data_IF_834313582472
#
_entry.id   IF_834313582472
#
_cell.length_a   1.000
_cell.length_b   1.000
_cell.length_c   1.000
_cell.angle_alpha   90.00
_cell.angle_beta   90.00
_cell.angle_gamma   90.00
#
_symmetry.space_group_name_H-M   'P 1'
#
loop_
_entity.id
_entity.type
_entity.pdbx_description
1 polymer ?
#
# COMPACT_ATOMS: atom_id res chain seq x y z
N UNK A 1 6.27 -8.97 -18.89
CA UNK A 1 5.51 -8.85 -18.20
C UNK A 1 5.32 -10.72 -17.87
N UNK A 2 5.72 -11.20 -17.09
CA UNK A 2 5.81 -12.71 -16.37
C UNK A 2 4.52 -12.76 -16.02
N UNK A 3 4.24 -14.32 -15.90
CA UNK A 3 2.91 -14.62 -15.26
C UNK A 3 2.99 -13.95 -13.75
N UNK A 4 3.54 -13.98 -12.98
CA UNK A 4 3.34 -13.80 -12.11
C UNK A 4 3.31 -12.51 -11.77
N UNK A 5 3.70 -11.28 -12.73
CA UNK A 5 3.81 -10.29 -12.00
C UNK A 5 2.32 -9.35 -12.23
N UNK A 6 1.77 -10.59 -12.69
CA UNK A 6 -0.02 -10.77 -12.49
C UNK A 6 -0.59 -11.25 -11.79
N UNK A 7 -0.15 -12.23 -11.08
CA UNK A 7 -0.48 -13.33 -10.10
C UNK A 7 -1.23 -12.49 -8.34
N UNK A 8 -0.27 -11.47 -8.77
CA UNK A 8 -1.23 -10.86 -6.98
C UNK A 8 -1.98 -9.52 -7.17
N UNK A 9 -2.88 -9.65 -7.02
CA UNK A 9 -3.84 -8.24 -6.56
C UNK A 9 -4.01 -7.96 -5.41
N UNK A 10 -3.38 -6.21 -5.71
CA UNK A 10 -3.64 -5.51 -4.32
C UNK A 10 -4.74 -4.88 -4.77
N UNK A 11 -5.33 -4.62 -2.89
CA UNK A 11 -6.68 -4.03 -3.24
C UNK A 11 -6.76 -3.06 -1.77
N UNK A 12 -7.07 -1.45 -1.75
CA UNK A 12 -6.74 -0.62 -0.96
C UNK A 12 -8.24 0.26 -0.36
N UNK A 13 -8.15 0.54 0.63
CA UNK A 13 -9.44 1.09 0.96
C UNK A 13 -8.84 2.03 2.27
N UNK A 14 -9.05 3.46 2.73
CA UNK A 14 -8.95 4.85 3.05
C UNK A 14 -9.29 5.29 3.83
N UNK A 15 -9.42 5.47 4.93
CA UNK A 15 -9.75 6.70 5.64
C UNK A 15 -8.80 7.99 6.56
N UNK A 16 -10.01 8.92 6.26
CA UNK A 16 -9.21 9.74 7.06
C UNK A 16 -9.31 10.05 8.58
N UNK A 17 -8.17 10.02 9.55
CA UNK A 17 -8.71 10.10 10.65
C UNK A 17 -8.54 11.23 11.77
N UNK A 18 -9.90 12.11 11.81
CA UNK A 18 -10.69 13.45 12.28
C UNK A 18 -9.60 13.81 13.85
N UNK A 19 -9.98 12.34 14.18
CA UNK A 19 -9.39 12.68 16.09
C UNK A 19 -8.26 12.58 16.18
N UNK A 20 -7.16 12.27 15.27
CA UNK A 20 -5.67 12.26 15.53
C UNK A 20 -5.20 13.29 14.30
N UNK A 21 -6.06 14.11 13.60
CA UNK A 21 -5.91 14.77 12.87
C UNK A 21 -5.86 16.13 13.31
N UNK A 22 -4.72 17.49 12.95
CA UNK A 22 -5.14 18.70 13.29
C UNK A 22 -4.74 19.29 11.71
N UNK A 23 -6.19 20.01 11.07
CA UNK A 23 -6.14 20.59 10.18
C UNK A 23 -5.56 21.96 10.04
N UNK A 24 -5.22 22.59 11.30
CA UNK A 24 -4.79 23.84 11.91
C UNK A 24 -3.16 24.40 11.91
N UNK A 25 -2.84 22.91 12.19
CA UNK A 25 -1.41 22.34 11.96
C UNK A 25 -0.93 22.15 10.42
N UNK A 26 -1.89 21.97 9.73
CA UNK A 26 -1.70 21.42 8.03
C UNK A 26 -1.26 19.55 8.42
N UNK A 27 -2.07 18.92 9.81
CA UNK A 27 -1.43 17.35 9.86
C UNK A 27 -2.66 16.90 9.27
N UNK A 28 -3.19 15.59 8.59
CA UNK A 28 -3.76 14.97 8.18
C UNK A 28 -3.60 13.02 8.40
N UNK A 29 -4.10 12.77 9.27
CA UNK A 29 -3.92 10.81 9.77
C UNK A 29 -4.75 10.94 8.85
N UNK A 30 -4.13 9.42 8.09
CA UNK A 30 -5.00 8.54 6.81
C UNK A 30 -4.72 7.20 7.52
N UNK A 31 -5.52 6.17 7.64
CA UNK A 31 -4.99 4.96 7.74
C UNK A 31 -5.95 4.30 6.59
N UNK A 32 -5.12 3.34 5.72
CA UNK A 32 -5.13 2.49 5.13
C UNK A 32 -4.56 0.78 5.43
N UNK A 33 -5.92 0.21 4.49
CA UNK A 33 -5.83 -0.87 4.67
C UNK A 33 -5.88 -1.18 3.49
N UNK A 34 -4.83 -2.78 3.50
CA UNK A 34 -4.67 -3.16 1.84
C UNK A 34 -4.68 -4.55 2.52
N UNK A 35 -4.86 -5.38 1.33
CA UNK A 35 -5.70 -6.70 0.97
C UNK A 35 -5.08 -7.51 -0.35
N UNK A 36 -3.69 -8.08 -0.02
CA UNK A 36 -2.96 -8.55 -0.62
C UNK A 36 -3.50 -9.85 -0.81
N UNK A 37 -3.96 -10.34 -2.07
CA UNK A 37 -4.56 -11.61 -2.82
C UNK A 37 -3.64 -12.05 -3.43
N UNK A 38 -3.25 -13.30 -3.24
CA UNK A 38 -2.65 -14.53 -4.61
C UNK A 38 -3.81 -15.24 -4.91
N UNK A 39 -3.82 -14.96 -6.52
CA UNK A 39 -4.77 -15.69 -7.63
C UNK A 39 -3.61 -16.34 -8.62
N UNK A 40 -2.41 -16.92 -8.11
CA UNK A 40 -1.66 -17.62 -8.66
C UNK A 40 -1.74 -19.01 -8.12
N UNK A 41 -0.99 -19.88 -8.72
CA UNK A 41 -1.16 -21.02 -8.25
C UNK A 41 0.37 -21.83 -7.62
N UNK A 42 0.88 -21.01 -7.12
CA UNK A 42 2.02 -21.25 -6.00
C UNK A 42 1.95 -20.21 -4.89
N UNK A 43 2.22 -20.28 -3.97
CA UNK A 43 2.90 -19.71 -2.88
C UNK A 43 3.82 -18.45 -3.45
N UNK A 44 3.41 -17.32 -2.15
CA UNK A 44 4.44 -16.10 -2.81
C UNK A 44 4.47 -15.11 -1.46
N UNK A 45 5.62 -14.75 -1.32
CA UNK A 45 6.45 -14.23 -0.11
C UNK A 45 6.25 -12.85 -0.16
N UNK A 46 5.94 -12.15 0.13
CA UNK A 46 6.28 -10.61 0.58
C UNK A 46 7.72 -10.31 1.58
N UNK A 47 8.59 -9.85 1.10
CA UNK A 47 10.02 -9.38 1.26
C UNK A 47 9.81 -7.81 1.44
N UNK A 48 9.56 -7.38 0.39
CA UNK A 48 9.84 -5.83 0.75
C UNK A 48 8.68 -4.78 0.24
N UNK A 49 9.03 -3.24 0.74
CA UNK A 49 7.64 -2.57 0.02
C UNK A 49 8.71 -1.53 0.13
N UNK A 50 8.44 -0.82 -1.14
CA UNK A 50 8.75 0.34 -1.76
C UNK A 50 6.71 1.67 -2.02
N UNK A 51 7.11 2.35 -1.13
CA UNK A 51 6.08 3.43 -0.89
C UNK A 51 6.70 4.96 -1.71
N UNK A 52 5.84 5.50 -2.42
CA UNK A 52 6.01 6.47 -3.20
C UNK A 52 4.39 7.77 -2.65
N UNK A 53 4.73 8.60 -2.30
CA UNK A 53 3.52 9.10 -1.51
C UNK A 53 3.92 11.01 -2.04
N UNK A 54 2.73 11.47 -2.52
CA UNK A 54 3.20 12.52 -3.51
C UNK A 54 1.77 13.69 -2.47
N UNK A 55 1.59 14.37 -1.97
CA UNK A 55 0.98 15.58 -1.23
C UNK A 55 -0.08 16.34 -2.51
N UNK A 56 -1.02 16.90 -2.20
CA UNK A 56 -1.48 18.09 -3.04
C UNK A 56 -0.68 19.02 -3.63
N UNK A 57 0.84 19.31 -3.27
CA UNK A 57 1.56 20.42 -3.64
C UNK A 57 2.47 19.97 -4.48
N UNK A 58 2.56 18.65 -4.54
CA UNK A 58 3.83 17.71 -5.15
C UNK A 58 4.91 17.71 -4.56
N UNK A 59 4.89 17.80 -3.46
CA UNK A 59 6.11 17.05 -2.76
C UNK A 59 5.65 15.68 -2.53
N UNK A 60 6.82 14.98 -2.71
CA UNK A 60 7.09 13.30 -3.10
C UNK A 60 7.97 12.76 -1.65
N UNK A 61 7.63 11.77 -1.18
CA UNK A 61 8.35 11.11 -0.24
C UNK A 61 8.68 9.60 -0.35
N UNK A 62 9.40 9.36 -0.30
CA UNK A 62 9.60 7.45 -0.53
C UNK A 62 10.02 6.94 0.91
N UNK A 63 9.35 5.73 0.95
CA UNK A 63 9.56 5.19 1.64
C UNK A 63 9.70 3.51 1.51
N UNK A 64 10.82 3.14 1.61
CA UNK A 64 11.22 1.79 2.13
C UNK A 64 11.22 0.70 3.31
N UNK A 65 11.81 -0.34 3.38
CA UNK A 65 11.50 -1.31 4.39
C UNK A 65 11.52 -3.00 3.91
N UNK A 66 11.93 -3.53 5.14
CA UNK A 66 11.51 -5.15 4.85
C UNK A 66 9.65 -5.17 5.24
N UNK A 67 9.10 -6.49 4.40
CA UNK A 67 7.86 -6.81 4.96
C UNK A 67 6.69 -6.17 4.92
N UNK A 68 5.45 -6.02 5.58
CA UNK A 68 4.83 -4.82 6.23
C UNK A 68 4.96 -5.28 7.78
N UNK A 69 4.15 -4.02 8.41
CA UNK A 69 3.80 -3.76 9.14
C UNK A 69 4.52 -4.88 10.55
N UNK A 70 6.17 -5.15 10.42
CA UNK A 70 7.02 -6.05 11.14
C UNK A 70 6.82 -7.46 10.82
N UNK A 71 6.32 -7.90 9.25
CA UNK A 71 6.10 -9.25 8.89
C UNK A 71 6.77 -9.55 7.72
N UNK A 72 6.98 -10.57 7.63
CA UNK A 72 6.88 -10.81 5.92
C UNK A 72 6.27 -11.94 5.37
N UNK A 73 4.75 -11.72 5.28
CA UNK A 73 3.91 -13.01 4.97
C UNK A 73 4.25 -13.69 3.73
N UNK A 74 3.79 -14.76 3.89
CA UNK A 74 3.61 -15.93 2.78
C UNK A 74 2.22 -16.39 2.84
N UNK A 75 1.81 -15.87 1.41
CA UNK A 75 0.60 -15.64 0.96
C UNK A 75 0.30 -17.13 -0.23
N UNK A 76 -0.41 -18.13 0.54
CA UNK A 76 -0.79 -19.46 -0.68
C UNK A 76 -1.79 -18.83 -1.57
N UNK A 77 -1.74 -20.09 -2.64
CA UNK A 77 -2.72 -19.84 -3.75
C UNK A 77 -4.36 -19.21 -3.34
N UNK A 78 -4.57 -18.97 -4.23
CA UNK A 78 -6.29 -17.92 -3.80
C UNK A 78 -6.38 -17.69 -2.05
N UNK A 79 -5.30 -16.92 -1.83
CA UNK A 79 -5.37 -16.61 -0.44
C UNK A 79 -5.67 -14.79 -0.55
N UNK A 80 -5.85 -14.46 0.82
CA UNK A 80 -5.61 -12.81 0.93
C UNK A 80 -4.72 -12.69 2.28
N UNK A 81 -3.97 -11.89 2.51
CA UNK A 81 -3.01 -11.38 3.35
C UNK A 81 -3.72 -9.81 3.46
N UNK A 82 -4.23 -9.48 5.11
CA UNK A 82 -4.47 -7.96 4.94
C UNK A 82 -4.03 -7.63 6.43
N UNK A 83 -3.70 -6.42 6.42
CA UNK A 83 -2.85 -5.23 7.36
C UNK A 83 -3.71 -3.73 7.03
N UNK A 84 -3.30 -3.06 8.26
CA UNK A 84 -3.43 -1.54 7.99
C UNK A 84 -2.54 -1.01 8.85
N UNK A 85 -2.63 0.22 8.07
CA UNK A 85 -1.56 0.77 8.48
C UNK A 85 -1.74 2.51 8.36
N UNK A 86 -0.92 3.42 8.47
CA UNK A 86 -1.21 5.04 8.58
C UNK A 86 -0.35 5.60 8.10
N UNK A 87 -0.47 7.00 7.84
CA UNK A 87 0.46 7.62 6.79
C UNK A 87 0.36 9.27 7.15
N UNK A 88 0.90 10.25 7.82
CA UNK A 88 0.48 11.57 8.02
C UNK A 88 1.18 12.44 6.70
N UNK A 89 -0.26 13.47 6.72
CA UNK A 89 -0.14 14.45 5.08
C UNK A 89 -0.10 15.22 5.82
N UNK A 90 1.09 16.20 4.88
CA UNK A 90 0.44 17.87 5.16
C UNK A 90 -0.55 18.30 4.36
N UNK A 91 -1.38 17.61 3.96
CA UNK A 91 -2.30 18.47 3.14
C UNK A 91 -3.73 17.64 3.03
N UNK A 92 -4.68 17.90 2.90
CA UNK A 92 -6.08 16.87 2.71
C UNK A 92 -6.24 16.23 1.37
N UNK A 93 -5.38 16.40 0.76
CA UNK A 93 -5.41 15.35 -0.32
C UNK A 93 -4.02 14.78 -0.70
N UNK A 94 -4.06 13.38 -1.08
CA UNK A 94 -2.58 12.80 -1.51
C UNK A 94 -2.38 11.28 -2.40
N UNK A 95 -1.34 10.87 -3.02
CA UNK A 95 -1.41 10.23 -3.84
C UNK A 95 -0.26 8.55 -3.21
N UNK A 96 -1.02 7.88 -3.27
CA UNK A 96 0.12 6.81 -2.66
C UNK A 96 -0.17 5.82 -3.83
N UNK A 97 1.31 5.64 -4.03
CA UNK A 97 1.73 3.94 -5.27
C UNK A 97 3.29 3.53 -4.66
N UNK A 98 3.05 2.08 -5.12
CA UNK A 98 4.24 1.56 -4.53
C UNK A 98 4.57 0.08 -5.40
N UNK A 99 5.34 -0.54 -4.84
CA UNK A 99 5.74 -2.40 -5.28
C UNK A 99 5.78 -2.72 -3.67
N UNK A 100 5.36 -3.89 -3.64
CA UNK A 100 6.06 -5.23 -3.06
C UNK A 100 6.61 -5.88 -3.83
N UNK A 101 7.91 -6.25 -2.95
CA UNK A 101 9.27 -7.27 -3.90
C UNK A 101 9.05 -8.63 -2.66
N UNK A 102 8.43 -9.56 -4.04
CA UNK A 102 7.93 -10.73 -4.10
C UNK A 102 8.97 -11.73 -4.39
N UNK A 103 8.49 -13.10 -3.93
CA UNK A 103 9.79 -13.78 -4.10
C UNK A 103 8.37 -14.93 -4.47
N UNK A 104 8.27 -16.14 -5.22
CA UNK A 104 7.76 -17.08 -5.49
C UNK A 104 7.92 -18.32 -4.58
N UNK A 105 7.60 -19.81 -4.42
CA UNK A 105 7.79 -20.76 -3.93
C UNK A 105 8.70 -21.25 -4.81
N UNK A 106 8.68 -21.04 -6.03
CA UNK A 106 10.79 -21.63 -7.05
C UNK A 106 11.80 -20.49 -6.58
N UNK A 107 11.36 -19.70 -5.98
CA UNK A 107 12.80 -18.62 -5.28
C UNK A 107 12.71 -17.84 -6.49
N UNK A 108 11.51 -17.39 -7.55
CA UNK A 108 11.82 -16.67 -8.54
C UNK A 108 11.28 -15.51 -7.47
N UNK A 109 12.35 -14.17 -7.97
CA UNK A 109 11.58 -12.45 -7.82
C UNK A 109 11.06 -11.89 -8.23
N UNK A 110 9.62 -11.32 -8.08
CA UNK A 110 8.82 -9.91 -8.49
C UNK A 110 8.14 -8.98 -8.20
N UNK A 111 7.78 -8.04 -8.94
CA UNK A 111 7.28 -7.23 -8.05
C UNK A 111 5.42 -7.48 -8.13
N UNK A 112 4.84 -7.25 -7.32
CA UNK A 112 3.41 -6.78 -6.94
C UNK A 112 3.40 -4.55 -7.29
N UNK A 113 2.42 -4.78 -7.90
CA UNK A 113 2.32 -3.16 -8.20
C UNK A 113 1.34 -3.03 -7.05
N UNK A 114 1.18 -1.68 -6.85
CA UNK A 114 0.28 -0.74 -6.15
C UNK A 114 -0.02 0.29 -6.83
N UNK A 115 -1.61 0.26 -7.60
CA UNK A 115 -1.89 1.27 -8.24
C UNK A 115 -1.68 2.34 -7.51
N UNK A 116 -1.96 3.61 -8.13
CA UNK A 116 -2.07 4.73 -7.40
C UNK A 116 -3.60 4.79 -6.77
N UNK A 117 -4.01 5.02 -5.47
CA UNK A 117 -4.55 5.46 -4.70
C UNK A 117 -4.91 6.49 -3.93
N UNK A 118 -5.58 7.52 -3.64
CA UNK A 118 -5.85 8.95 -2.93
C UNK A 118 -5.98 8.04 -1.54
N UNK A 119 -5.70 9.26 -1.15
CA UNK A 119 -5.76 9.85 0.57
C UNK A 119 -6.46 11.17 0.39
N UNK A 120 -8.05 11.08 0.88
CA UNK A 120 -9.01 12.19 0.87
C UNK A 120 -9.53 12.63 1.97
N UNK A 121 -9.84 13.89 2.47
CA UNK A 121 -10.87 14.70 3.53
C UNK A 121 -12.13 13.78 2.96
N UNK A 122 -13.32 13.61 3.72
CA UNK A 122 -14.36 13.41 3.01
C UNK A 122 -14.93 14.43 2.62
N UNK A 123 -15.50 14.58 1.42
CA UNK A 123 -16.16 16.33 0.45
C UNK A 123 -15.47 17.08 0.02
N UNK A 124 -13.96 17.17 -0.08
CA UNK A 124 -12.94 17.37 -0.85
C UNK A 124 -13.49 17.55 -2.20
N UNK A 125 -14.05 16.25 -2.87
CA UNK A 125 -14.20 16.70 -4.26
C UNK A 125 -15.98 16.52 -4.40
N UNK A 126 -16.26 17.20 -5.56
CA UNK A 126 -17.69 17.50 -5.80
C UNK A 126 -17.58 16.75 -7.41
#
# INVERSE_FOLDING_TARGET
MSALDTSIRVEVKTEYIEQQSSPEDEKYLFSYTITIINLGEQAAKLETRHWIITDANGNTSEVQGAGVVGETPTIPPNTAYQYTSGTLLDTPLGIMHGTYGMVSESGERFEAIIKPFRLATPGLLH
#
